data_IF_502528992705
#
_entry.id   IF_502528992705
#
_cell.length_a   1.000
_cell.length_b   1.000
_cell.length_c   1.000
_cell.angle_alpha   90.00
_cell.angle_beta   90.00
_cell.angle_gamma   90.00
#
_symmetry.space_group_name_H-M   'P 1'
#
loop_
_entity.id
_entity.type
_entity.pdbx_description
1 polymer ?
#
# COMPACT_ATOMS: atom_id res chain seq x y z
N UNK A 1 39.20 44.49 26.02
CA UNK A 1 39.80 43.66 25.78
C UNK A 1 39.99 42.08 24.87
N UNK A 2 40.72 41.80 24.16
CA UNK A 2 40.21 40.62 23.72
C UNK A 2 41.37 39.91 24.46
N UNK A 3 41.88 38.49 24.52
CA UNK A 3 42.32 37.44 22.97
C UNK A 3 41.24 36.46 22.81
N UNK A 4 41.57 35.95 21.37
CA UNK A 4 41.17 34.69 20.72
C UNK A 4 41.89 33.59 21.23
N UNK A 5 41.14 32.28 21.20
CA UNK A 5 41.88 30.91 20.26
C UNK A 5 40.79 30.30 19.66
N UNK A 6 41.23 30.80 18.47
CA UNK A 6 40.57 29.57 17.15
C UNK A 6 40.99 27.94 17.32
N UNK A 7 40.64 27.00 17.06
CA UNK A 7 41.38 26.00 16.72
C UNK A 7 40.39 25.26 15.50
N UNK A 8 40.51 24.94 14.48
CA UNK A 8 39.83 24.03 13.51
C UNK A 8 40.45 22.53 13.96
N UNK A 9 39.65 21.59 14.21
CA UNK A 9 39.46 20.25 13.99
C UNK A 9 38.34 19.83 13.37
N UNK A 10 39.10 19.73 11.92
CA UNK A 10 38.27 18.37 11.04
C UNK A 10 37.32 17.31 11.89
N UNK A 11 36.42 17.02 11.49
CA UNK A 11 35.74 15.98 11.73
C UNK A 11 34.34 16.01 10.90
N UNK A 12 34.42 15.85 9.75
CA UNK A 12 32.88 15.30 8.85
C UNK A 12 32.28 14.36 9.75
N UNK A 13 31.15 15.09 10.29
CA UNK A 13 29.64 14.74 10.96
C UNK A 13 29.05 13.99 9.60
N UNK A 14 29.79 12.74 9.44
CA UNK A 14 29.10 11.58 9.19
C UNK A 14 27.70 11.41 8.82
N UNK A 15 27.17 12.26 8.00
CA UNK A 15 26.07 11.83 7.79
C UNK A 15 25.95 10.36 7.37
N UNK A 16 25.05 9.92 8.22
CA UNK A 16 24.96 7.94 7.84
C UNK A 16 23.50 8.32 7.32
N UNK A 17 23.58 8.03 5.67
CA UNK A 17 22.24 7.36 5.58
C UNK A 17 21.90 5.95 6.30
N UNK A 18 20.93 6.65 6.97
CA UNK A 18 20.09 5.18 7.10
C UNK A 18 19.68 4.13 6.18
N UNK A 19 20.68 2.86 5.95
CA UNK A 19 20.30 1.92 5.04
C UNK A 19 18.95 2.20 4.29
N UNK A 20 18.66 3.14 3.33
CA UNK A 20 17.21 3.49 2.96
C UNK A 20 16.47 2.07 2.29
N UNK A 21 17.39 1.24 2.03
CA UNK A 21 17.07 0.38 0.95
C UNK A 21 16.00 -0.75 1.59
N UNK A 22 16.81 -1.25 2.65
CA UNK A 22 16.29 -2.53 3.76
C UNK A 22 14.73 -2.77 4.22
N UNK A 23 13.97 -0.96 4.67
CA UNK A 23 13.09 -0.57 4.67
C UNK A 23 12.19 -1.09 3.65
N UNK A 24 12.91 -0.21 2.45
CA UNK A 24 11.66 -0.18 1.25
C UNK A 24 11.41 -1.34 0.91
N UNK A 25 12.22 -2.42 0.81
CA UNK A 25 12.16 -3.90 0.37
C UNK A 25 10.94 -4.55 0.97
N UNK A 26 11.12 -4.52 2.64
CA UNK A 26 10.35 -5.12 3.15
C UNK A 26 8.59 -4.20 3.34
N UNK A 27 8.87 -3.35 2.98
CA UNK A 27 7.44 -2.05 2.69
C UNK A 27 6.71 -2.68 1.58
N UNK A 28 7.86 -2.96 0.64
CA UNK A 28 7.21 -3.30 -0.91
C UNK A 28 6.51 -4.63 -0.99
N UNK A 29 6.74 -6.03 -0.16
CA UNK A 29 6.13 -7.18 0.38
C UNK A 29 5.35 -6.94 1.24
N UNK A 30 4.87 -6.06 2.00
CA UNK A 30 3.85 -5.41 2.86
C UNK A 30 2.55 -5.03 2.55
N UNK A 31 2.85 -3.85 1.37
CA UNK A 31 2.08 -3.44 0.55
C UNK A 31 1.31 -4.12 -0.36
N UNK A 32 2.25 -4.67 -1.07
CA UNK A 32 1.84 -5.72 -1.74
C UNK A 32 1.02 -6.76 -1.73
N UNK A 33 1.32 -7.45 -0.10
CA UNK A 33 0.36 -8.02 0.48
C UNK A 33 -0.78 -7.48 0.27
N UNK A 34 -0.89 -6.65 1.13
CA UNK A 34 -2.11 -5.55 1.17
C UNK A 34 -3.38 -5.18 -0.06
N UNK A 35 -2.22 -4.85 -1.27
CA UNK A 35 -2.93 -4.46 -2.50
C UNK A 35 -3.39 -5.97 -3.37
N UNK A 36 -3.01 -7.09 -2.84
CA UNK A 36 -3.70 -8.26 -3.36
C UNK A 36 -4.90 -8.43 -2.82
N UNK A 37 -4.96 -7.94 -1.62
CA UNK A 37 -6.36 -8.74 -0.67
C UNK A 37 -7.07 -7.40 -0.97
N UNK A 38 -6.92 -6.29 -1.24
CA UNK A 38 -7.58 -5.61 -1.68
C UNK A 38 -8.62 -5.54 -2.64
N UNK A 39 -7.77 -5.75 -3.63
CA UNK A 39 -8.35 -6.33 -4.84
C UNK A 39 -9.10 -7.34 -4.57
N UNK A 40 -9.28 -8.18 -3.91
CA UNK A 40 -9.89 -9.43 -3.83
C UNK A 40 -11.13 -9.29 -3.45
N UNK A 41 -11.28 -7.89 -2.59
CA UNK A 41 -12.28 -7.72 -1.17
C UNK A 41 -12.99 -6.86 -2.73
N UNK A 42 -12.87 -6.02 -3.59
CA UNK A 42 -12.93 -4.93 -4.57
C UNK A 42 -13.75 -5.74 -5.74
N UNK A 43 -12.93 -7.18 -5.66
CA UNK A 43 -13.50 -7.92 -6.79
C UNK A 43 -14.81 -8.63 -6.45
N UNK A 44 -15.27 -9.12 -4.62
CA UNK A 44 -16.30 -9.65 -4.38
C UNK A 44 -17.24 -8.57 -4.21
N UNK A 45 -16.63 -7.46 -3.79
CA UNK A 45 -18.00 -6.08 -3.80
C UNK A 45 -18.75 -6.26 -5.13
N UNK A 46 -17.82 -6.18 -6.24
CA UNK A 46 -18.54 -6.11 -7.45
C UNK A 46 -19.22 -7.69 -7.48
N UNK A 47 -18.79 -8.64 -7.14
CA UNK A 47 -19.68 -9.62 -7.92
C UNK A 47 -21.42 -9.97 -7.10
N UNK A 48 -20.99 -9.24 -5.90
CA UNK A 48 -21.90 -9.97 -4.99
C UNK A 48 -23.08 -8.56 -5.32
N UNK A 49 -22.52 -7.27 -6.06
CA UNK A 49 -23.88 -6.72 -5.95
C UNK A 49 -24.18 -6.77 -7.67
N UNK A 50 -23.65 -7.78 -8.56
CA UNK A 50 -23.93 -8.18 -9.47
C UNK A 50 -24.65 -9.32 -9.44
N UNK A 51 -24.82 -9.99 -8.52
CA UNK A 51 -25.75 -11.45 -8.36
C UNK A 51 -26.87 -10.60 -7.37
N UNK A 52 -26.82 -9.78 -7.09
CA UNK A 52 -28.07 -9.29 -6.28
C UNK A 52 -29.25 -8.76 -7.43
N UNK A 53 -28.13 -8.18 -8.06
CA UNK A 53 -28.85 -7.36 -9.69
C UNK A 53 -29.63 -8.29 -10.26
N UNK A 54 -29.10 -9.50 -10.99
CA UNK A 54 -29.39 -10.35 -11.12
C UNK A 54 -30.80 -11.29 -10.62
N UNK A 55 -30.79 -11.26 -8.91
CA UNK A 55 -31.53 -11.79 -8.21
C UNK A 55 -32.91 -10.55 -8.53
N UNK A 56 -32.65 -9.31 -8.43
CA UNK A 56 -33.87 -8.28 -8.38
C UNK A 56 -34.15 -8.68 -9.94
N UNK A 57 -33.18 -8.86 -11.05
CA UNK A 57 -33.68 -8.80 -12.40
C UNK A 57 -34.77 -10.35 -12.60
N UNK A 58 -34.33 -10.91 -11.81
CA UNK A 58 -34.88 -12.33 -12.26
C UNK A 58 -36.49 -12.44 -11.65
N UNK A 59 -36.48 -11.76 -9.88
CA UNK A 59 -37.78 -11.17 -9.61
C UNK A 59 -38.76 -10.72 -10.24
N UNK A 60 -37.72 -9.60 -11.15
CA UNK A 60 -39.12 -8.55 -11.87
C UNK A 60 -39.26 -8.50 -13.38
N UNK A 61 -38.84 -10.13 -13.94
CA UNK A 61 -39.12 -11.01 -14.90
C UNK A 61 -39.92 -12.37 -14.87
N UNK A 62 -39.62 -13.03 -14.25
CA UNK A 62 -40.19 -13.90 -13.49
C UNK A 62 -42.14 -13.75 -13.10
N UNK A 63 -42.33 -12.73 -12.46
CA UNK A 63 -43.54 -12.03 -11.98
C UNK A 63 -43.41 -13.16 -10.38
N UNK A 64 -42.22 -13.35 -9.98
CA UNK A 64 -41.67 -14.46 -8.63
C UNK A 64 -41.65 -13.67 -7.45
N UNK A 65 -42.08 -13.97 -6.46
CA UNK A 65 -42.00 -13.41 -5.25
C UNK A 65 -40.72 -13.37 -4.25
N UNK A 66 -39.90 -14.13 -4.99
CA UNK A 66 -38.88 -14.55 -4.26
C UNK A 66 -37.28 -14.89 -5.32
N UNK A 67 -36.39 -14.33 -5.17
CA UNK A 67 -35.31 -14.62 -5.40
C UNK A 67 -35.01 -16.16 -5.18
N UNK A 68 -34.29 -16.80 -6.57
CA UNK A 68 -33.90 -18.24 -6.57
C UNK A 68 -33.11 -18.69 -5.42
N UNK A 69 -33.22 -19.78 -4.72
CA UNK A 69 -32.57 -20.37 -3.44
C UNK A 69 -31.09 -20.77 -4.09
N UNK A 70 -31.07 -20.94 -5.29
CA UNK A 70 -29.26 -21.62 -5.57
C UNK A 70 -28.56 -19.93 -5.58
N UNK A 71 -28.90 -18.87 -5.98
CA UNK A 71 -28.53 -17.79 -6.26
C UNK A 71 -28.26 -16.83 -4.34
N UNK A 72 -29.60 -17.15 -3.98
CA UNK A 72 -29.22 -16.54 -2.19
C UNK A 72 -27.86 -17.36 -1.68
N UNK A 73 -27.85 -18.54 -1.74
CA UNK A 73 -27.01 -19.65 -1.04
C UNK A 73 -25.01 -19.48 -2.16
N UNK A 74 -25.00 -18.46 -3.19
CA UNK A 74 -24.03 -17.83 -4.18
C UNK A 74 -23.76 -16.39 -3.24
N UNK A 75 -24.77 -16.02 -2.95
CA UNK A 75 -24.59 -14.57 -2.19
C UNK A 75 -23.90 -14.67 -0.74
N UNK A 76 -24.22 -15.61 -0.29
CA UNK A 76 -24.13 -15.48 1.22
C UNK A 76 -22.58 -16.01 1.36
N UNK A 77 -22.25 -16.99 0.33
CA UNK A 77 -20.87 -18.09 0.30
C UNK A 77 -20.32 -16.54 -0.41
N UNK A 78 -20.61 -15.77 -1.34
CA UNK A 78 -19.60 -14.38 -1.44
C UNK A 78 -19.43 -13.61 -0.54
N UNK A 79 -19.93 -13.49 0.46
CA UNK A 79 -20.40 -12.58 1.52
C UNK A 79 -19.44 -13.08 2.74
N UNK A 80 -19.37 -14.12 2.76
CA UNK A 80 -19.02 -15.25 3.95
C UNK A 80 -16.81 -14.99 3.35
N UNK A 81 -17.00 -14.77 2.25
CA UNK A 81 -15.53 -14.83 2.31
C UNK A 81 -15.21 -13.65 1.59
N UNK A 82 -16.02 -12.71 1.22
CA UNK A 82 -15.61 -10.73 1.36
C UNK A 82 -15.29 -10.95 3.29
N UNK A 83 -16.07 -11.29 4.26
CA UNK A 83 -15.53 -11.18 5.26
C UNK A 83 -14.26 -11.48 6.11
N UNK A 84 -14.31 -12.39 5.34
CA UNK A 84 -12.58 -13.38 5.39
C UNK A 84 -11.67 -12.63 5.11
N UNK A 85 -11.81 -11.68 3.48
CA UNK A 85 -11.18 -11.11 3.02
C UNK A 85 -10.69 -9.89 3.72
N UNK A 86 -11.73 -9.29 4.08
CA UNK A 86 -11.95 -7.77 5.27
C UNK A 86 -11.07 -7.81 6.38
N UNK A 87 -10.94 -8.85 6.67
CA UNK A 87 -9.91 -9.43 8.24
C UNK A 87 -8.58 -9.84 7.91
N UNK A 88 -8.35 -9.73 6.88
CA UNK A 88 -7.03 -10.59 6.08
C UNK A 88 -6.32 -8.76 5.45
N UNK A 89 -7.29 -7.93 4.98
CA UNK A 89 -6.86 -7.01 4.54
C UNK A 89 -6.79 -5.91 5.86
N UNK A 90 -6.98 -6.04 6.75
CA UNK A 90 -7.09 -5.31 8.01
C UNK A 90 -5.77 -5.69 8.64
N UNK A 91 -5.29 -7.29 8.78
CA UNK A 91 -3.96 -7.63 9.04
C UNK A 91 -2.92 -6.68 7.95
N UNK A 92 -3.08 -7.09 6.92
CA UNK A 92 -2.12 -6.14 6.14
C UNK A 92 -2.12 -4.73 6.35
N UNK A 93 -3.00 -4.16 6.70
CA UNK A 93 -2.59 -2.74 7.05
C UNK A 93 -1.95 -2.53 7.79
N UNK A 94 -2.29 -3.53 9.18
CA UNK A 94 -1.28 -3.93 10.64
C UNK A 94 -0.18 -3.63 10.39
N UNK A 95 0.34 -4.78 9.16
CA UNK A 95 1.19 -4.83 8.95
C UNK A 95 2.51 -3.68 8.57
N UNK A 96 2.23 -2.90 7.29
CA UNK A 96 2.01 -1.80 6.97
C UNK A 96 1.92 -0.76 8.17
N UNK A 97 1.50 -0.39 8.99
CA UNK A 97 1.49 0.32 10.09
C UNK A 97 2.68 -0.32 11.33
N UNK A 98 3.09 -1.35 11.37
CA UNK A 98 4.32 -1.57 12.33
C UNK A 98 5.45 -1.25 11.33
N UNK A 99 5.39 -2.03 10.40
CA UNK A 99 6.58 -2.05 9.59
C UNK A 99 7.40 -1.11 8.88
N UNK A 100 6.20 -0.23 8.24
CA UNK A 100 7.39 0.88 7.11
C UNK A 100 7.32 1.58 8.38
N UNK A 101 8.69 2.63 8.12
CA UNK A 101 8.54 3.65 9.32
C UNK A 101 7.89 4.91 9.02
N UNK A 102 7.50 5.04 7.80
CA UNK A 102 6.79 6.53 7.28
C UNK A 102 5.68 6.48 8.37
N UNK A 103 5.16 5.33 7.95
CA UNK A 103 3.62 5.62 9.00
C UNK A 103 3.30 4.96 10.04
N UNK A 104 4.41 3.77 10.75
CA UNK A 104 4.77 3.46 12.10
C UNK A 104 4.71 4.72 13.47
N UNK A 105 5.66 5.94 12.50
CA UNK A 105 6.06 7.00 13.64
C UNK A 105 4.86 7.72 14.01
N UNK A 106 3.61 8.05 12.75
CA UNK A 106 2.43 8.55 13.45
C UNK A 106 1.71 7.52 14.04
N UNK A 107 1.34 6.54 13.90
CA UNK A 107 0.68 5.52 14.55
C UNK A 107 1.13 5.29 16.23
N UNK A 108 2.45 5.17 16.14
CA UNK A 108 3.05 5.21 17.27
C UNK A 108 2.50 6.82 18.37
N UNK A 109 2.65 7.74 17.92
CA UNK A 109 2.21 8.96 18.49
C UNK A 109 0.52 9.29 18.41
N UNK A 110 -0.10 8.36 17.87
CA UNK A 110 -1.62 8.91 17.70
C UNK A 110 -2.06 7.24 18.34
N UNK A 111 -1.26 6.29 19.17
CA UNK A 111 -2.06 4.83 19.22
C UNK A 111 -3.31 5.15 20.71
N UNK A 112 -3.00 5.60 21.54
CA UNK A 112 -3.90 6.39 22.72
C UNK A 112 -4.98 7.37 21.95
N UNK A 113 -4.74 8.05 21.02
CA UNK A 113 -5.71 9.22 20.66
C UNK A 113 -7.39 8.33 20.74
N UNK A 114 -8.30 8.46 21.35
CA UNK A 114 -9.66 8.08 21.26
C UNK A 114 -10.00 9.08 20.59
N UNK A 115 -9.44 10.19 19.60
CA UNK A 115 -10.32 11.75 19.50
C UNK A 115 -10.95 11.47 17.83
N UNK A 116 -10.59 10.07 17.22
CA UNK A 116 -11.41 9.85 16.19
C UNK A 116 -12.54 8.52 16.64
N UNK A 117 -13.84 9.03 15.73
CA UNK A 117 -15.00 8.09 15.47
C UNK A 117 -14.34 6.83 14.38
N UNK A 118 -15.37 5.64 14.01
CA UNK A 118 -15.19 4.86 12.89
C UNK A 118 -15.94 5.74 12.02
N UNK A 119 -15.38 6.03 10.66
CA UNK A 119 -15.55 7.04 9.33
C UNK A 119 -15.77 5.30 8.69
N UNK A 120 -17.15 4.95 8.37
CA UNK A 120 -16.42 3.91 7.31
C UNK A 120 -16.69 4.48 5.83
N UNK A 121 -17.21 5.71 5.17
CA UNK A 121 -16.93 6.23 4.16
C UNK A 121 -15.36 6.58 3.76
N UNK A 122 -14.78 6.73 5.19
CA UNK A 122 -13.39 7.68 5.06
C UNK A 122 -12.70 6.30 4.29
N UNK A 123 -12.89 5.18 5.35
CA UNK A 123 -11.98 3.26 4.65
C UNK A 123 -12.03 2.73 3.40
N UNK A 124 -13.81 3.27 3.11
CA UNK A 124 -14.04 2.76 1.59
C UNK A 124 -13.05 3.77 0.40
N UNK A 125 -13.04 5.49 0.83
CA UNK A 125 -12.67 5.84 -0.05
C UNK A 125 -10.95 5.94 0.03
N UNK A 126 -9.72 5.75 1.03
CA UNK A 126 -8.87 5.28 1.27
C UNK A 126 -8.34 4.19 0.68
N UNK A 127 -9.13 3.11 0.99
CA UNK A 127 -9.17 1.73 0.00
C UNK A 127 -9.24 1.37 -1.56
N UNK A 128 -9.90 2.54 -1.72
CA UNK A 128 -10.08 2.92 -3.60
C UNK A 128 -8.83 3.97 -3.65
N UNK A 129 -8.74 4.50 -3.37
CA UNK A 129 -7.51 5.52 -3.80
C UNK A 129 -6.38 4.84 -3.36
N UNK A 130 -6.05 4.10 -2.62
CA UNK A 130 -4.44 3.26 -2.59
C UNK A 130 -4.76 2.42 -3.62
N UNK A 131 -5.65 1.71 -3.96
CA UNK A 131 -5.65 0.81 -5.64
C UNK A 131 -5.60 1.66 -6.44
N UNK A 132 -6.33 3.00 -6.85
CA UNK A 132 -6.02 4.10 -7.89
C UNK A 132 -4.32 4.38 -7.51
N UNK A 133 -3.79 4.34 -6.61
CA UNK A 133 -2.42 4.78 -6.62
C UNK A 133 -1.40 3.49 -6.73
N UNK A 134 -1.78 2.30 -6.75
CA UNK A 134 -1.14 1.01 -7.05
C UNK A 134 -0.84 1.06 -8.42
N UNK A 135 -2.18 1.33 -9.09
CA UNK A 135 -2.09 1.11 -10.45
C UNK A 135 -1.28 2.33 -11.52
N UNK A 136 -1.19 3.54 -10.68
CA UNK A 136 -0.32 4.80 -11.06
C UNK A 136 1.08 4.28 -11.08
N UNK A 137 1.47 3.82 -9.85
CA UNK A 137 3.13 3.20 -9.46
C UNK A 137 3.92 2.63 -10.37
N UNK A 138 2.69 1.41 -11.01
CA UNK A 138 3.05 0.14 -11.56
C UNK A 138 2.92 0.92 -12.59
N UNK A 139 2.71 2.10 -13.09
CA UNK A 139 2.39 2.18 -14.84
C UNK A 139 3.94 3.00 -14.94
N UNK A 140 4.45 3.70 -13.95
CA UNK A 140 5.21 4.66 -13.79
C UNK A 140 6.56 3.88 -13.82
N UNK A 141 6.76 2.51 -13.15
CA UNK A 141 7.84 1.87 -12.91
C UNK A 141 7.92 1.06 -14.26
N UNK A 142 6.87 0.82 -14.69
CA UNK A 142 7.15 0.06 -16.27
C UNK A 142 7.22 0.64 -17.46
N UNK A 143 7.14 1.95 -17.24
CA UNK A 143 7.70 2.90 -18.13
C UNK A 143 9.14 3.31 -17.80
N UNK A 144 9.85 3.34 -16.14
CA UNK A 144 10.69 3.67 -15.93
C UNK A 144 11.47 2.33 -16.80
N UNK A 145 10.71 1.08 -16.50
CA UNK A 145 11.75 -0.17 -17.19
C UNK A 145 11.75 -0.68 -18.39
N UNK A 146 11.52 0.19 -19.24
CA UNK A 146 10.90 0.73 -20.62
C UNK A 146 12.53 1.43 -21.05
N UNK A 147 12.30 2.48 -20.26
CA UNK A 147 13.47 2.98 -20.77
C UNK A 147 14.54 2.92 -20.07
N UNK A 148 15.08 1.84 -19.24
CA UNK A 148 16.29 1.43 -18.69
C UNK A 148 16.75 0.65 -19.44
N UNK A 149 15.97 -0.07 -20.09
CA UNK A 149 16.40 -1.14 -21.75
C UNK A 149 16.70 -0.54 -23.05
N UNK A 150 15.77 0.62 -22.83
CA UNK A 150 16.24 1.95 -23.72
C UNK A 150 17.94 2.20 -23.65
N UNK A 151 18.33 2.77 -22.26
CA UNK A 151 19.75 2.52 -21.91
C UNK A 151 20.60 1.81 -22.25
N UNK A 152 20.11 0.34 -21.92
CA UNK A 152 21.01 -0.90 -22.09
C UNK A 152 21.23 -1.15 -23.43
N UNK A 153 20.08 -0.98 -24.09
CA UNK A 153 20.21 -0.62 -25.56
C UNK A 153 21.23 -0.17 -26.54
N UNK A 154 21.26 1.21 -25.88
CA UNK A 154 22.18 2.56 -26.59
C UNK A 154 23.48 2.01 -26.04
N UNK A 155 23.91 1.86 -24.87
CA UNK A 155 24.90 1.46 -24.29
C UNK A 155 25.79 -0.13 -25.04
N UNK A 156 24.79 -1.40 -25.10
CA UNK A 156 25.49 -2.38 -26.09
C UNK A 156 25.41 -2.10 -27.37
N UNK A 157 25.36 -1.03 -27.93
CA UNK A 157 25.37 -0.87 -29.46
C UNK A 157 26.50 -0.88 -29.74
N UNK A 158 26.94 0.43 -28.33
CA UNK A 158 28.07 1.19 -29.15
C UNK A 158 27.78 2.36 -29.76
N UNK A 159 26.66 2.67 -30.53
CA UNK A 159 26.23 3.84 -31.65
C UNK A 159 26.48 5.18 -30.55
N UNK A 160 27.57 5.69 -31.13
CA UNK A 160 27.72 7.31 -30.91
C UNK A 160 26.13 8.37 -30.60
N UNK A 161 25.47 8.26 -31.93
CA UNK A 161 24.15 8.42 -32.00
C UNK A 161 23.15 7.85 -30.57
N UNK A 162 23.28 7.19 -30.22
CA UNK A 162 22.16 6.68 -29.33
C UNK A 162 22.46 6.81 -27.75
N UNK A 163 23.90 6.80 -27.80
CA UNK A 163 24.61 7.46 -26.82
C UNK A 163 24.39 8.80 -26.31
N UNK A 164 24.11 9.60 -27.59
CA UNK A 164 23.96 10.67 -26.75
C UNK A 164 22.64 11.03 -26.56
N UNK A 165 21.83 9.99 -26.34
CA UNK A 165 20.26 10.21 -25.61
C UNK A 165 20.03 9.55 -24.00
N UNK A 166 21.33 9.20 -24.00
CA UNK A 166 21.33 8.04 -22.53
C UNK A 166 21.24 9.11 -21.63
N UNK A 167 21.63 10.38 -21.55
CA UNK A 167 21.61 11.55 -20.31
C UNK A 167 20.10 11.80 -20.48
N UNK A 168 19.35 11.91 -21.32
CA UNK A 168 17.77 12.62 -21.69
C UNK A 168 16.92 11.51 -21.49
N UNK A 169 17.15 10.16 -21.40
CA UNK A 169 16.54 8.96 -21.04
C UNK A 169 16.66 9.11 -19.28
N UNK A 170 18.06 8.85 -19.03
CA UNK A 170 18.13 8.91 -17.52
C UNK A 170 17.76 10.14 -16.40
N UNK A 171 17.27 11.40 -17.34
CA UNK A 171 16.23 12.22 -16.67
C UNK A 171 15.30 12.08 -16.44
N UNK A 172 14.17 11.17 -17.85
CA UNK A 172 13.18 10.62 -17.90
C UNK A 172 12.95 9.77 -16.46
N UNK A 173 13.91 8.82 -16.54
CA UNK A 173 13.58 7.80 -15.33
C UNK A 173 13.68 8.81 -14.32
N UNK A 174 14.87 9.44 -13.31
CA UNK A 174 14.83 10.36 -12.37
C UNK A 174 13.28 10.83 -12.43
N UNK A 175 12.65 11.39 -13.01
CA UNK A 175 11.14 12.14 -13.00
C UNK A 175 10.08 10.79 -12.74
N UNK A 176 10.28 9.74 -13.63
CA UNK A 176 9.44 8.21 -13.33
C UNK A 176 9.75 8.53 -11.85
N UNK A 177 10.72 7.75 -11.02
CA UNK A 177 11.07 7.31 -9.76
C UNK A 177 10.69 8.66 -8.98
N UNK A 178 10.73 9.86 -9.03
CA UNK A 178 10.18 11.01 -7.99
C UNK A 178 8.65 10.70 -8.06
N UNK A 179 7.95 10.69 -9.08
CA UNK A 179 6.63 10.66 -9.58
C UNK A 179 5.92 9.20 -8.45
N UNK A 180 7.05 8.15 -8.93
CA UNK A 180 6.48 6.87 -7.71
C UNK A 180 6.99 7.26 -6.26
N UNK A 181 7.77 7.71 -5.99
CA UNK A 181 8.25 8.61 -4.68
C UNK A 181 6.71 9.36 -3.82
N UNK A 182 6.57 10.20 -4.87
CA UNK A 182 5.16 10.89 -4.35
C UNK A 182 3.79 10.39 -4.44
N UNK A 183 3.53 9.41 -5.34
CA UNK A 183 2.67 8.61 -4.55
C UNK A 183 2.64 7.81 -3.69
N UNK A 184 3.66 7.20 -3.74
CA UNK A 184 3.94 6.00 -2.66
C UNK A 184 3.93 7.00 -0.99
N UNK A 185 3.94 8.27 -0.89
CA UNK A 185 3.92 9.53 -0.50
C UNK A 185 2.44 9.59 0.54
N UNK A 186 1.63 10.21 -0.88
CA UNK A 186 0.05 10.03 -0.60
C UNK A 186 -0.67 8.93 -0.28
N UNK A 187 -0.16 7.50 -0.49
CA UNK A 187 -0.24 6.15 0.10
C UNK A 187 -0.21 5.61 1.13
N UNK A 188 1.08 6.45 1.92
CA UNK A 188 1.54 6.83 3.63
C UNK A 188 -0.01 7.20 4.05
N UNK A 189 -0.56 8.24 3.31
CA UNK A 189 -1.65 8.97 4.32
C UNK A 189 -2.50 8.59 4.15
N UNK A 190 -2.90 7.62 2.87
CA UNK A 190 -4.53 6.78 3.04
C UNK A 190 -4.21 6.02 4.09
N UNK A 191 -2.69 5.18 4.09
CA UNK A 191 -2.72 4.18 5.78
C UNK A 191 -2.77 5.08 6.94
N UNK A 192 -2.50 6.13 6.85
CA UNK A 192 -2.79 7.37 7.68
C UNK A 192 -4.34 7.02 8.21
N UNK A 193 -5.21 8.00 7.16
CA UNK A 193 -6.49 7.93 7.66
C UNK A 193 -7.36 6.67 7.95
N UNK A 194 -6.64 5.28 7.49
CA UNK A 194 -7.23 4.12 7.90
C UNK A 194 -6.88 3.82 9.27
N UNK A 195 -6.04 4.04 9.76
CA UNK A 195 -5.62 4.40 11.58
C UNK A 195 -6.40 4.94 12.20
N UNK A 196 -6.59 6.25 11.62
CA UNK A 196 -7.38 7.44 12.49
C UNK A 196 -8.94 6.63 12.09
N UNK A 197 -9.75 6.26 11.13
CA UNK A 197 -11.12 6.20 11.22
C UNK A 197 -11.28 5.03 11.11
N UNK A 198 -10.60 3.99 11.89
CA UNK A 198 -10.84 2.24 12.20
C UNK A 198 -11.05 2.01 13.68
N UNK A 199 -11.70 1.80 14.46
CA UNK A 199 -11.21 1.33 15.91
C UNK A 199 -10.76 0.06 15.97
N UNK A 200 -11.22 -0.86 14.87
CA UNK A 200 -11.02 -2.00 14.74
C UNK A 200 -9.40 -2.27 14.18
N UNK A 201 -9.02 -1.02 13.56
CA UNK A 201 -6.94 -0.77 12.98
C UNK A 201 -6.53 -0.74 13.96
N UNK A 202 -7.12 0.43 15.12
CA UNK A 202 -6.22 0.58 16.34
C UNK A 202 -6.33 -0.34 17.64
N UNK A 203 -6.99 -0.83 17.52
CA UNK A 203 -7.01 -2.04 18.37
C UNK A 203 -5.91 -3.24 17.76
N UNK A 204 -6.01 -3.29 16.60
CA UNK A 204 -5.55 -4.95 16.58
C UNK A 204 -3.99 -4.27 16.04
N UNK A 205 -3.67 -2.98 15.72
CA UNK A 205 -1.83 -2.33 16.38
C UNK A 205 -1.80 -2.37 18.07
N UNK A 206 -2.67 -2.02 18.64
CA UNK A 206 -2.21 -1.93 20.29
C UNK A 206 -1.78 -3.31 20.60
N UNK A 207 -2.76 -4.59 19.90
CA UNK A 207 -2.68 -5.64 20.32
C UNK A 207 -1.33 -6.19 19.94
N UNK A 208 -0.95 -5.85 19.00
CA UNK A 208 0.39 -6.42 18.20
C UNK A 208 1.61 -5.59 18.79
N UNK A 209 1.44 -4.87 19.28
CA UNK A 209 2.57 -3.79 20.12
C UNK A 209 2.49 -4.17 21.67
N UNK A 210 0.97 -4.72 22.30
CA UNK A 210 1.53 -5.19 23.59
C UNK A 210 1.73 -6.41 23.59
N UNK A 211 1.79 -7.43 22.49
CA UNK A 211 2.09 -8.95 22.60
C UNK A 211 4.03 -8.59 23.19
N UNK A 212 4.31 -9.18 24.20
CA UNK A 212 5.42 -9.61 24.55
C UNK A 212 5.92 -10.57 23.61
N UNK A 213 7.20 -9.64 22.41
CA UNK A 213 8.53 -11.31 22.34
C UNK A 213 7.81 -11.60 20.91
N UNK A 214 6.91 -11.78 20.06
CA UNK A 214 6.41 -12.12 18.86
C UNK A 214 6.89 -11.70 17.33
N UNK A 215 8.72 -12.29 18.04
CA UNK A 215 9.45 -12.33 16.73
C UNK A 215 8.77 -12.81 15.75
N UNK A 216 8.58 -12.97 14.25
CA UNK A 216 7.75 -13.22 13.22
C UNK A 216 7.50 -14.76 13.64
N UNK A 217 6.43 -15.37 14.29
CA UNK A 217 6.32 -16.72 13.91
C UNK A 217 5.64 -17.57 12.33
N UNK A 218 6.87 -17.16 11.39
CA UNK A 218 6.43 -17.67 10.48
C UNK A 218 6.49 -19.24 10.83
N UNK A 219 4.78 -19.61 10.13
CA UNK A 219 4.47 -20.47 10.20
C UNK A 219 5.25 -21.67 9.46
N UNK A 220 6.05 -22.38 9.65
CA UNK A 220 6.76 -23.53 8.97
C UNK A 220 5.55 -24.23 8.96
N UNK A 221 5.60 -24.64 7.27
CA UNK A 221 4.59 -25.77 6.71
C UNK A 221 5.42 -26.73 7.20
N UNK A 222 4.76 -27.92 7.74
CA UNK A 222 4.81 -28.74 8.18
C UNK A 222 3.56 -29.62 6.55
#
# INVERSE_FOLDING_TARGET
MVPHRMTAGAGEGRFSPSKSGEDDELRAIWVSDYDNVNALVMQLDVEITKRTEEGHEFVHRSNNITIPEQLKIQISNLRAQRDSAIKKRFESIVRVLIFSEAVRSFARQNEHANIWGDVPAVLTSSHKKCAELAAEIREFECQAQKLREGIDEAVSSGNPAQMQNVAHLGALIADLEQKTRASNGERDKQFIFMFQFSDTVRKMVRAEWAAPGRGLRLQASQ
#
